data_IF_125154117095
#
_entry.id   IF_125154117095
#
_cell.length_a   1.000
_cell.length_b   1.000
_cell.length_c   1.000
_cell.angle_alpha   90.00
_cell.angle_beta   90.00
_cell.angle_gamma   90.00
#
_symmetry.space_group_name_H-M   'P 1'
#
loop_
_entity.id
_entity.type
_entity.pdbx_description
1 polymer ?
#
# COMPACT_ATOMS: atom_id res chain seq x y z
N UNK A 1 26.73 -16.47 20.80
CA UNK A 1 25.46 -15.68 20.49
C UNK A 1 24.11 -16.88 20.50
N UNK A 2 23.24 -17.26 21.32
CA UNK A 2 21.97 -17.51 20.61
C UNK A 2 21.25 -17.13 19.13
N UNK A 3 20.85 -17.83 18.55
CA UNK A 3 20.27 -17.37 17.24
C UNK A 3 18.78 -16.80 17.74
N UNK A 4 18.36 -15.51 17.85
CA UNK A 4 17.29 -15.20 18.22
C UNK A 4 16.18 -14.68 16.57
N UNK A 5 15.09 -16.33 16.08
CA UNK A 5 14.79 -16.28 15.03
C UNK A 5 13.58 -15.39 14.84
N UNK A 6 12.82 -15.13 15.96
CA UNK A 6 11.75 -14.14 15.66
C UNK A 6 12.09 -12.83 15.84
N UNK A 7 13.64 -12.09 16.46
CA UNK A 7 13.70 -11.32 16.00
C UNK A 7 14.29 -10.61 14.31
N UNK A 8 14.86 -11.78 13.91
CA UNK A 8 15.54 -12.07 12.14
C UNK A 8 14.07 -11.97 11.55
N UNK A 9 13.15 -12.75 11.68
CA UNK A 9 11.90 -12.48 11.32
C UNK A 9 11.22 -11.24 11.49
N UNK A 10 11.34 -10.84 12.36
CA UNK A 10 10.83 -9.14 12.34
C UNK A 10 11.41 -8.42 11.65
N UNK A 11 12.85 -8.63 11.45
CA UNK A 11 13.70 -7.28 10.64
C UNK A 11 13.26 -7.50 9.42
N UNK A 12 13.23 -9.06 8.91
CA UNK A 12 12.29 -9.55 7.42
C UNK A 12 11.40 -8.67 7.25
N UNK A 13 9.94 -8.60 8.00
CA UNK A 13 8.78 -8.52 8.07
C UNK A 13 8.88 -6.72 7.98
N UNK A 14 9.62 -6.15 8.91
CA UNK A 14 9.85 -4.45 8.65
C UNK A 14 10.16 -4.53 7.35
N UNK A 15 11.32 -5.03 6.37
CA UNK A 15 11.99 -4.25 5.91
C UNK A 15 11.07 -4.69 4.40
N UNK A 16 10.28 -6.02 4.65
CA UNK A 16 8.44 -6.14 3.40
C UNK A 16 8.18 -4.97 3.69
N UNK A 17 7.87 -4.28 4.57
CA UNK A 17 6.93 -3.23 5.14
C UNK A 17 7.25 -2.22 4.34
N UNK A 18 8.90 -1.72 4.56
CA UNK A 18 9.35 -0.62 3.56
C UNK A 18 9.25 -1.04 2.30
N UNK A 19 9.20 -1.85 1.64
CA UNK A 19 8.86 -1.93 0.24
C UNK A 19 7.59 -2.09 -0.02
N UNK A 20 7.01 -2.61 0.87
CA UNK A 20 6.16 -2.23 0.51
C UNK A 20 5.00 -0.91 0.37
N UNK A 21 5.72 0.03 1.45
CA UNK A 21 5.28 1.56 1.53
C UNK A 21 5.62 2.41 0.11
N UNK A 22 6.86 2.00 -0.17
CA UNK A 22 7.67 2.17 -1.60
C UNK A 22 7.02 2.30 -2.56
N UNK A 23 5.99 0.79 -2.84
CA UNK A 23 5.45 0.95 -3.61
C UNK A 23 4.28 1.09 -4.12
N UNK A 24 3.28 1.68 -2.76
CA UNK A 24 1.75 2.54 -2.79
C UNK A 24 2.52 3.96 -3.01
N UNK A 25 3.92 4.60 -2.71
CA UNK A 25 4.31 5.44 -3.11
C UNK A 25 4.30 5.85 -4.35
N UNK A 26 4.78 4.91 -4.84
CA UNK A 26 5.11 4.86 -6.42
C UNK A 26 4.14 4.61 -7.32
N UNK A 27 3.05 3.62 -6.77
CA UNK A 27 1.65 3.77 -7.49
C UNK A 27 0.83 4.84 -7.36
N UNK A 28 0.75 5.55 -6.13
CA UNK A 28 0.03 6.69 -6.35
C UNK A 28 0.75 7.71 -6.75
N UNK A 29 2.30 7.99 -7.26
CA UNK A 29 2.66 8.63 -8.01
C UNK A 29 2.18 8.48 -9.64
N UNK A 30 1.71 7.32 -10.12
CA UNK A 30 1.58 6.74 -10.88
C UNK A 30 0.20 7.46 -11.73
N UNK A 31 -1.08 6.58 -10.63
CA UNK A 31 -2.38 7.27 -10.47
C UNK A 31 -2.80 8.72 -10.62
N UNK A 32 -1.96 9.35 -9.86
CA UNK A 32 -2.07 10.50 -9.91
C UNK A 32 -1.65 11.33 -10.88
N UNK A 33 -0.63 10.98 -12.04
CA UNK A 33 0.08 11.58 -13.53
C UNK A 33 -1.18 10.95 -14.31
N UNK A 34 -1.38 9.20 -14.82
CA UNK A 34 -2.32 9.52 -15.41
C UNK A 34 -4.05 10.00 -14.96
N UNK A 35 -4.16 10.27 -13.61
CA UNK A 35 -5.46 10.94 -13.68
C UNK A 35 -5.35 12.63 -14.47
N UNK A 36 -3.93 13.06 -13.72
CA UNK A 36 -3.67 14.21 -14.25
C UNK A 36 -4.01 14.11 -16.06
N UNK A 37 -3.53 13.22 -16.94
CA UNK A 37 -3.25 13.14 -18.25
C UNK A 37 -4.51 12.93 -18.72
N UNK A 38 -5.79 12.56 -18.12
CA UNK A 38 -7.21 12.25 -18.17
C UNK A 38 -7.82 13.55 -18.30
N UNK A 39 -7.40 14.48 -17.64
CA UNK A 39 -7.87 16.01 -17.40
C UNK A 39 -7.60 16.74 -18.19
N UNK A 40 -5.97 16.44 -18.47
CA UNK A 40 -5.72 17.33 -19.65
C UNK A 40 -6.19 17.18 -20.85
N UNK A 41 -6.95 15.29 -21.23
CA UNK A 41 -6.98 14.77 -22.34
C UNK A 41 -8.68 15.66 -22.67
N UNK A 42 -9.47 15.87 -21.83
CA UNK A 42 -10.84 16.31 -21.01
C UNK A 42 -10.78 17.80 -21.57
N UNK A 43 -10.10 18.78 -20.79
CA UNK A 43 -9.34 20.18 -21.40
C UNK A 43 -9.20 20.01 -23.13
N UNK A 44 -8.49 19.14 -23.81
CA UNK A 44 -7.73 19.39 -25.07
C UNK A 44 -9.41 19.06 -26.01
N UNK A 45 -10.39 18.05 -25.66
CA UNK A 45 -11.41 18.52 -26.34
C UNK A 45 -12.80 19.62 -26.05
N UNK A 46 -12.45 19.85 -24.70
CA UNK A 46 -13.39 21.22 -24.78
C UNK A 46 -12.58 22.11 -25.67
N UNK A 47 -11.75 22.40 -25.60
CA UNK A 47 -10.43 23.48 -26.20
C UNK A 47 -11.42 23.25 -27.63
N UNK A 48 -11.11 22.58 -28.53
CA UNK A 48 -11.29 21.71 -29.74
C UNK A 48 -12.79 22.24 -29.84
N UNK A 49 -13.90 21.03 -28.98
CA UNK A 49 -14.64 21.98 -29.31
C UNK A 49 -15.55 23.29 -29.40
N UNK A 50 -14.86 23.60 -28.37
CA UNK A 50 -14.58 25.24 -28.30
C UNK A 50 -14.89 26.50 -29.75
N UNK A 51 -13.31 26.00 -30.44
CA UNK A 51 -12.91 26.48 -31.17
C UNK A 51 -13.78 26.42 -32.54
N UNK A 52 -14.20 24.89 -33.01
CA UNK A 52 -15.09 24.74 -34.02
C UNK A 52 -16.59 25.22 -33.29
N UNK A 53 -17.28 25.70 -32.54
CA UNK A 53 -18.77 26.42 -32.09
C UNK A 53 -18.32 27.95 -32.49
N UNK A 54 -16.82 28.40 -32.77
CA UNK A 54 -16.71 29.83 -32.74
C UNK A 54 -17.53 30.30 -34.05
N UNK A 55 -18.57 31.30 -33.97
CA UNK A 55 -19.04 32.15 -35.19
C UNK A 55 -18.02 32.35 -36.83
N UNK A 56 -16.69 32.95 -36.17
CA UNK A 56 -15.50 32.96 -37.37
C UNK A 56 -14.95 32.38 -37.93
N UNK A 57 -15.28 30.92 -37.31
CA UNK A 57 -14.14 29.86 -38.16
C UNK A 57 -14.72 28.66 -39.43
N UNK A 58 -15.68 29.59 -39.54
CA UNK A 58 -16.92 29.00 -40.89
C UNK A 58 -16.87 27.37 -40.91
N UNK A 59 -17.38 27.10 -42.10
CA UNK A 59 -17.79 25.43 -41.92
C UNK A 59 -15.91 24.64 -42.15
N UNK A 60 -14.88 24.94 -42.99
CA UNK A 60 -13.56 24.62 -42.38
C UNK A 60 -12.98 24.17 -40.92
N UNK A 61 -13.75 25.21 -39.82
CA UNK A 61 -13.18 24.89 -38.32
C UNK A 61 -13.78 23.62 -38.21
N UNK A 62 -15.20 23.32 -38.62
CA UNK A 62 -16.43 22.26 -38.59
C UNK A 62 -15.77 21.02 -39.10
N UNK A 63 -15.24 21.03 -40.49
CA UNK A 63 -14.61 19.79 -40.77
C UNK A 63 -13.65 19.52 -40.18
N UNK A 64 -12.12 20.86 -40.02
CA UNK A 64 -11.55 20.00 -39.11
C UNK A 64 -11.45 19.45 -37.94
N UNK A 65 -12.53 20.13 -37.07
CA UNK A 65 -12.93 19.46 -35.71
C UNK A 65 -13.69 17.78 -36.03
N UNK A 66 -14.33 17.62 -37.38
CA UNK A 66 -14.79 16.61 -37.50
C UNK A 66 -13.79 15.25 -37.99
N UNK A 67 -12.72 15.75 -38.62
CA UNK A 67 -11.70 15.09 -38.73
C UNK A 67 -11.07 14.78 -37.85
N UNK A 68 -10.64 15.46 -36.71
CA UNK A 68 -9.69 15.57 -35.35
C UNK A 68 -10.68 14.53 -34.39
N UNK A 69 -12.16 14.90 -34.26
CA UNK A 69 -12.88 14.01 -32.99
C UNK A 69 -12.64 12.67 -33.33
N UNK A 70 -12.74 11.85 -34.05
CA UNK A 70 -12.20 10.46 -33.79
C UNK A 70 -10.76 9.85 -33.05
N UNK A 71 -9.76 11.01 -33.45
CA UNK A 71 -8.65 10.55 -32.74
C UNK A 71 -8.60 11.50 -31.19
N UNK A 72 -9.33 12.29 -30.99
CA UNK A 72 -9.28 12.95 -30.19
C UNK A 72 -10.19 11.79 -28.68
N UNK A 73 -11.10 11.34 -29.34
CA UNK A 73 -12.11 10.47 -28.68
C UNK A 73 -11.37 9.14 -28.38
N UNK A 74 -10.46 9.22 -29.36
CA UNK A 74 -9.24 7.61 -29.24
C UNK A 74 -8.53 7.83 -27.84
N UNK A 75 -7.83 8.62 -28.17
CA UNK A 75 -6.75 9.76 -26.68
C UNK A 75 -7.45 10.27 -25.34
N UNK A 76 -8.15 10.35 -25.39
CA UNK A 76 -9.46 10.06 -24.14
C UNK A 76 -9.72 8.58 -23.42
N UNK A 77 -10.21 7.92 -24.39
CA UNK A 77 -10.34 6.22 -24.39
C UNK A 77 -9.16 5.56 -24.07
N UNK A 78 -8.12 5.80 -24.27
CA UNK A 78 -6.61 5.65 -24.09
C UNK A 78 -6.16 6.31 -22.62
N UNK A 79 -6.68 7.29 -22.25
CA UNK A 79 -6.40 8.09 -21.43
C UNK A 79 -7.05 7.28 -19.74
N UNK A 80 -7.94 7.28 -20.31
CA UNK A 80 -9.14 6.71 -19.09
C UNK A 80 -8.40 5.25 -18.82
N UNK A 81 -8.67 4.24 -19.73
CA UNK A 81 -7.69 3.12 -19.33
C UNK A 81 -6.75 2.96 -18.63
N UNK A 82 -5.24 4.17 -18.92
CA UNK A 82 -4.20 4.00 -18.12
C UNK A 82 -4.75 4.20 -16.79
N UNK A 83 -5.57 5.44 -16.73
CA UNK A 83 -6.17 5.53 -15.46
C UNK A 83 -6.77 4.44 -14.22
N UNK A 84 -7.70 3.26 -15.13
CA UNK A 84 -8.30 2.54 -14.56
C UNK A 84 -6.96 1.27 -13.97
N UNK A 85 -6.12 1.19 -14.92
CA UNK A 85 -5.19 0.27 -14.85
C UNK A 85 -4.20 0.89 -13.65
N UNK A 86 -3.74 2.20 -13.22
CA UNK A 86 -2.99 2.72 -12.92
C UNK A 86 -3.83 2.83 -11.08
N UNK A 87 -4.91 2.97 -11.20
CA UNK A 87 -6.09 3.00 -9.63
C UNK A 87 -6.00 1.18 -9.34
N UNK A 88 -6.23 0.47 -10.38
CA UNK A 88 -6.17 -1.13 -10.06
C UNK A 88 -4.75 -1.65 -9.53
N UNK A 89 -3.78 -1.13 -10.15
CA UNK A 89 -2.46 -0.84 -9.74
C UNK A 89 -2.13 -0.51 -8.12
N UNK A 90 -2.61 0.75 -7.38
CA UNK A 90 -2.48 1.54 -6.56
C UNK A 90 -3.46 0.84 -5.61
N UNK A 91 -4.26 -0.08 -5.53
CA UNK A 91 -5.76 -0.95 -4.85
C UNK A 91 -4.89 -2.20 -4.26
N UNK A 92 -4.04 -2.57 -5.41
CA UNK A 92 -3.29 -3.85 -5.43
C UNK A 92 -2.21 -3.59 -4.13
N UNK A 93 -1.14 -2.54 -4.61
CA UNK A 93 0.02 -2.58 -3.83
C UNK A 93 -0.63 -1.92 -2.19
N UNK A 94 -2.22 -1.25 -2.48
CA UNK A 94 -2.03 -1.39 -0.62
C UNK A 94 -3.15 -2.04 -0.08
N UNK A 95 -3.16 -3.06 -0.69
CA UNK A 95 -3.88 -4.48 -0.09
C UNK A 95 -2.63 -5.19 0.25
N UNK A 96 -1.42 -5.51 -0.48
CA UNK A 96 0.13 -5.91 -0.14
C UNK A 96 0.46 -5.21 1.07
N UNK A 97 0.66 -3.88 0.99
CA UNK A 97 0.75 -2.71 2.41
C UNK A 97 -0.05 -3.42 3.41
N UNK A 98 -1.50 -3.74 3.72
CA UNK A 98 -2.32 -4.20 4.06
C UNK A 98 -1.63 -5.47 5.09
N UNK A 99 -1.32 -6.38 3.87
CA UNK A 99 -0.51 -7.75 4.44
C UNK A 99 0.54 -7.87 5.16
N UNK A 100 1.54 -7.30 4.62
CA UNK A 100 2.67 -6.83 5.42
C UNK A 100 2.71 -6.07 6.72
N UNK A 101 1.68 -5.49 6.92
CA UNK A 101 1.38 -4.69 8.00
C UNK A 101 0.71 -5.72 9.26
N UNK A 102 0.04 -6.81 8.74
CA UNK A 102 -0.93 -7.66 9.62
C UNK A 102 0.73 -8.62 9.87
N UNK A 103 1.58 -9.13 8.89
CA UNK A 103 2.66 -9.77 9.38
C UNK A 103 3.70 -9.61 10.05
N UNK A 104 3.91 -8.14 10.46
CA UNK A 104 4.60 -7.52 11.31
C UNK A 104 4.10 -7.88 12.69
N UNK A 105 3.18 -7.39 12.85
CA UNK A 105 2.02 -7.19 14.03
C UNK A 105 2.26 -8.41 14.41
N UNK A 106 2.01 -9.70 13.52
CA UNK A 106 2.10 -10.98 14.01
C UNK A 106 3.30 -11.44 14.44
N UNK A 107 4.14 -11.35 14.00
CA UNK A 107 5.88 -11.51 14.33
C UNK A 107 5.53 -11.00 15.83
N UNK A 108 5.50 -9.59 16.10
CA UNK A 108 5.35 -8.74 17.20
C UNK A 108 4.66 -9.15 18.69
N UNK A 109 3.61 -10.15 17.55
CA UNK A 109 2.43 -10.78 19.26
C UNK A 109 3.36 -12.01 19.75
N UNK A 110 3.56 -12.57 18.70
CA UNK A 110 4.43 -13.90 18.63
C UNK A 110 5.53 -13.68 19.80
N UNK A 111 6.58 -12.83 19.82
CA UNK A 111 8.08 -12.49 19.90
C UNK A 111 6.86 -11.60 21.77
N UNK A 112 6.10 -11.43 22.07
CA UNK A 112 5.35 -11.27 23.12
C UNK A 112 4.79 -11.92 24.40
N UNK A 113 4.12 -13.01 23.24
CA UNK A 113 3.66 -14.37 23.84
C UNK A 113 4.83 -15.35 24.17
N UNK A 114 5.95 -14.96 23.52
CA UNK A 114 7.08 -15.80 24.11
C UNK A 114 8.03 -15.07 25.31
N UNK A 115 8.33 -13.96 25.36
CA UNK A 115 8.54 -13.15 26.27
C UNK A 115 7.45 -13.60 27.89
N UNK A 116 6.53 -13.65 27.80
CA UNK A 116 5.50 -13.91 28.92
C UNK A 116 5.62 -15.39 29.32
N UNK A 117 5.65 -16.11 28.16
CA UNK A 117 6.07 -17.55 28.97
C UNK A 117 7.43 -17.76 29.31
N UNK A 118 8.36 -17.37 28.97
CA UNK A 118 9.58 -17.18 29.81
C UNK A 118 9.46 -16.46 31.10
N UNK A 119 9.06 -15.65 31.41
CA UNK A 119 8.90 -14.60 32.42
C UNK A 119 7.68 -15.96 33.82
N UNK A 120 6.63 -16.38 32.92
CA UNK A 120 6.13 -17.26 33.47
C UNK A 120 6.91 -18.71 34.18
N UNK A 121 7.77 -19.26 33.36
CA UNK A 121 8.64 -20.11 33.65
C UNK A 121 9.67 -19.93 35.05
N UNK A 122 10.17 -18.85 34.95
CA UNK A 122 10.94 -17.86 36.20
C UNK A 122 9.99 -18.27 36.98
N UNK A 123 9.46 -17.00 36.88
CA UNK A 123 8.02 -17.09 38.34
C UNK A 123 7.73 -18.58 39.32
N UNK A 124 7.58 -19.32 38.24
CA UNK A 124 7.30 -20.60 38.42
C UNK A 124 8.40 -21.37 39.03
N UNK A 125 9.50 -21.44 38.70
CA UNK A 125 11.14 -21.81 39.43
C UNK A 125 10.98 -20.92 40.61
N UNK A 126 10.81 -19.67 40.58
CA UNK A 126 11.40 -18.91 42.07
C UNK A 126 9.70 -19.85 43.42
N UNK A 127 8.96 -19.65 42.82
CA UNK A 127 8.05 -20.11 43.84
C UNK A 127 8.22 -21.29 44.15
N UNK A 128 8.63 -22.62 43.26
CA UNK A 128 8.81 -23.59 43.59
C UNK A 128 10.39 -23.50 44.75
N UNK A 129 11.02 -22.97 44.58
CA UNK A 129 12.53 -22.85 45.36
C UNK A 129 11.80 -22.03 46.45
N UNK A 130 10.99 -20.86 47.02
CA UNK A 130 10.22 -20.34 48.25
C UNK A 130 9.49 -21.49 49.26
N UNK A 131 9.02 -22.51 48.30
CA UNK A 131 7.98 -23.81 48.87
C UNK A 131 8.93 -24.85 49.42
N UNK A 132 9.82 -24.96 48.66
CA UNK A 132 10.92 -25.74 49.30
C UNK A 132 11.84 -25.78 50.21
N UNK A 133 11.96 -24.18 50.49
CA UNK A 133 12.66 -23.69 51.20
C UNK A 133 11.71 -23.37 52.79
N UNK A 134 10.91 -23.18 52.76
CA UNK A 134 9.53 -23.01 53.54
C UNK A 134 9.24 -24.37 54.15
N UNK A 135 9.00 -25.81 53.29
CA UNK A 135 8.86 -26.64 53.66
C UNK A 135 10.17 -27.22 54.56
N UNK A 136 11.22 -27.14 54.30
CA UNK A 136 13.06 -27.09 55.30
C UNK A 136 12.72 -26.33 56.63
N UNK A 137 12.20 -25.31 56.36
CA UNK A 137 11.73 -25.03 58.00
C UNK A 137 10.62 -25.58 58.67
N UNK A 138 9.55 -26.67 58.38
CA UNK A 138 8.48 -26.56 59.11
C UNK A 138 8.87 -28.05 59.69
N UNK A 139 10.28 -28.62 59.32
CA UNK A 139 10.59 -30.01 59.54
C UNK A 139 11.54 -29.39 60.95
N UNK A 140 12.15 -28.85 60.77
CA UNK A 140 13.31 -28.87 61.57
C UNK A 140 12.80 -28.32 63.34
#
# INVERSE_FOLDING_TARGET
MKPDPLGTLLRVRQATLDDARKAVAEAYRVERQASDRTEQAGDVLANEMRLAMKLEGGDDAVETFARWLPLGRHAIRQAHQVQHDATTTLDHARAILNLARSGVRTVETLIDQRDQLIRQQFDRREQRLLDEAGARKHYS
#
